data_IF_680404239380
#
_entry.id   IF_680404239380
#
_cell.length_a   1.000
_cell.length_b   1.000
_cell.length_c   1.000
_cell.angle_alpha   90.00
_cell.angle_beta   90.00
_cell.angle_gamma   90.00
#
_symmetry.space_group_name_H-M   'P 1'
#
loop_
_entity.id
_entity.type
_entity.pdbx_description
1 polymer ?
#
# COMPACT_ATOMS: atom_id res chain seq x y z
N UNK A 1 71.61 -5.76 14.36
CA UNK A 1 71.21 -5.49 15.93
C UNK A 1 70.46 -4.26 15.93
N UNK A 2 69.87 -3.73 16.62
CA UNK A 2 68.96 -2.78 17.31
C UNK A 2 68.15 -2.52 15.63
N UNK A 3 66.46 -3.12 15.52
CA UNK A 3 65.50 -2.21 15.17
C UNK A 3 64.12 -2.56 15.93
N UNK A 4 63.99 -1.05 16.12
CA UNK A 4 62.64 -0.82 16.84
C UNK A 4 62.77 0.43 17.55
N UNK A 5 61.57 1.48 17.50
CA UNK A 5 60.24 1.45 17.32
C UNK A 5 59.57 2.80 16.99
N UNK A 6 59.29 3.47 16.47
CA UNK A 6 58.43 5.34 16.26
C UNK A 6 57.20 4.95 16.18
N UNK A 7 57.13 5.18 17.70
CA UNK A 7 55.28 5.47 18.29
C UNK A 7 54.80 6.86 17.97
N UNK A 8 53.67 6.59 16.79
CA UNK A 8 52.87 7.96 17.03
C UNK A 8 51.82 7.96 17.58
N UNK A 9 51.76 9.15 18.75
CA UNK A 9 50.26 9.24 19.35
C UNK A 9 50.21 10.31 18.53
N UNK A 10 48.29 9.55 18.78
CA UNK A 10 47.77 10.44 18.26
C UNK A 10 46.75 11.19 19.59
N UNK A 11 47.00 12.41 19.71
CA UNK A 11 46.15 13.32 20.61
C UNK A 11 44.59 13.30 19.96
N UNK A 12 43.52 12.79 20.56
CA UNK A 12 42.27 13.18 20.40
C UNK A 12 41.56 14.73 20.85
N UNK A 13 41.22 15.79 20.28
CA UNK A 13 40.83 16.37 20.70
C UNK A 13 39.01 16.86 20.66
N UNK A 14 38.48 16.43 22.25
CA UNK A 14 37.25 16.60 22.26
C UNK A 14 36.61 18.09 22.70
N UNK A 15 35.87 18.53 21.47
CA UNK A 15 34.66 19.51 21.54
C UNK A 15 33.53 19.56 22.59
N UNK A 16 33.87 20.03 23.36
CA UNK A 16 31.76 20.14 23.77
C UNK A 16 31.62 21.49 24.37
N UNK A 17 30.38 21.76 23.43
CA UNK A 17 29.75 22.89 23.49
C UNK A 17 28.60 23.14 24.54
N UNK A 18 28.89 23.65 25.60
CA UNK A 18 27.72 23.95 26.41
C UNK A 18 27.06 25.33 26.06
N UNK A 19 25.81 25.35 25.77
CA UNK A 19 24.98 26.79 25.45
C UNK A 19 24.41 27.24 26.92
N UNK A 20 24.99 28.37 27.05
CA UNK A 20 23.98 28.76 28.76
C UNK A 20 22.77 30.17 28.51
N UNK A 21 21.96 29.58 28.76
CA UNK A 21 20.40 30.49 29.01
C UNK A 21 20.43 31.75 29.53
N UNK A 22 20.62 33.38 29.12
CA UNK A 22 20.53 34.23 29.81
C UNK A 22 19.24 34.33 29.89
N UNK A 23 18.48 35.06 31.53
CA UNK A 23 17.21 35.21 31.66
C UNK A 23 17.36 37.09 31.20
N UNK A 24 16.23 37.70 30.88
CA UNK A 24 16.02 38.84 31.19
C UNK A 24 14.56 39.34 31.46
N UNK A 25 14.62 39.68 33.03
CA UNK A 25 13.29 40.33 33.61
C UNK A 25 12.87 41.44 32.95
N UNK A 26 11.91 41.98 32.42
CA UNK A 26 11.07 42.92 32.15
C UNK A 26 9.91 42.82 33.73
N UNK A 27 9.39 44.72 33.94
CA UNK A 27 8.93 45.67 34.77
C UNK A 27 7.95 46.21 34.02
N UNK A 28 6.65 46.12 34.75
CA UNK A 28 5.36 46.59 34.73
C UNK A 28 4.97 47.70 34.41
N UNK A 29 4.24 48.55 33.99
CA UNK A 29 2.77 48.54 33.93
C UNK A 29 2.05 49.46 32.93
N UNK A 30 0.86 49.04 32.10
CA UNK A 30 -0.27 49.88 32.37
C UNK A 30 -1.13 49.96 31.06
N UNK A 31 -2.87 49.55 31.22
CA UNK A 31 -3.51 49.10 29.68
C UNK A 31 -4.00 50.27 29.39
N UNK A 32 -4.77 50.25 28.26
CA UNK A 32 -6.26 50.29 28.03
C UNK A 32 -6.08 50.79 26.43
N UNK A 33 -7.09 50.98 25.36
CA UNK A 33 -7.86 49.12 24.84
C UNK A 33 -7.61 48.94 23.60
N UNK A 34 -7.87 47.86 22.87
CA UNK A 34 -7.98 47.38 21.71
C UNK A 34 -8.72 47.69 20.08
N UNK A 35 -8.25 48.02 19.25
CA UNK A 35 -9.50 47.14 18.58
C UNK A 35 -9.21 45.65 17.78
N UNK A 36 -10.23 44.64 18.01
CA UNK A 36 -9.95 43.30 17.88
C UNK A 36 -9.81 42.83 16.07
N UNK A 37 -9.19 42.17 15.60
CA UNK A 37 -9.30 41.26 14.48
C UNK A 37 -8.21 39.99 14.06
N UNK A 38 -9.26 38.98 15.43
CA UNK A 38 -8.11 37.53 15.69
C UNK A 38 -9.06 36.80 14.57
N UNK A 39 -7.60 36.25 13.36
CA UNK A 39 -7.78 35.47 12.62
C UNK A 39 -8.32 34.09 13.10
N UNK A 40 -9.26 33.34 12.93
CA UNK A 40 -8.65 31.95 14.26
C UNK A 40 -7.80 30.83 13.35
N UNK A 41 -6.78 30.59 14.13
CA UNK A 41 -5.96 29.56 13.83
C UNK A 41 -6.93 28.24 14.78
N UNK A 42 -7.28 27.77 13.61
CA UNK A 42 -8.51 26.33 14.07
C UNK A 42 -7.56 25.17 13.56
N UNK A 43 -7.20 24.39 15.35
CA UNK A 43 -6.54 23.25 14.94
C UNK A 43 -6.95 21.88 14.07
N UNK A 44 -6.20 21.58 13.00
CA UNK A 44 -7.35 20.53 12.06
C UNK A 44 -6.70 19.25 12.84
N UNK A 45 -8.04 18.92 13.96
CA UNK A 45 -8.23 17.79 14.31
C UNK A 45 -8.23 16.49 13.13
N UNK A 46 -7.41 15.83 12.99
CA UNK A 46 -7.34 14.63 11.95
C UNK A 46 -8.47 13.79 12.71
N UNK A 47 -9.83 14.08 12.23
CA UNK A 47 -11.08 13.38 11.97
C UNK A 47 -10.31 11.58 11.36
N UNK A 48 -9.95 10.51 11.40
CA UNK A 48 -10.15 9.76 11.20
C UNK A 48 -11.57 9.33 11.82
N UNK A 49 -12.38 9.77 10.21
CA UNK A 49 -13.67 9.10 10.27
C UNK A 49 -13.80 7.16 9.80
N UNK A 50 -14.08 6.99 10.85
CA UNK A 50 -14.79 5.33 11.11
C UNK A 50 -16.31 6.11 10.91
N UNK A 51 -16.67 5.48 9.95
CA UNK A 51 -18.18 5.42 9.77
C UNK A 51 -19.23 4.74 10.99
N UNK A 52 -18.84 4.81 11.97
CA UNK A 52 -19.34 3.88 12.99
C UNK A 52 -21.10 4.90 13.15
N UNK A 53 -21.65 4.28 12.06
CA UNK A 53 -23.24 4.82 12.18
C UNK A 53 -23.98 3.72 12.34
N UNK A 54 -24.10 3.07 13.50
CA UNK A 54 -25.05 2.27 13.51
C UNK A 54 -26.10 2.39 12.71
N UNK A 55 -26.48 1.64 11.53
CA UNK A 55 -27.71 0.80 10.32
C UNK A 55 -26.99 1.18 9.11
N UNK A 56 -25.26 1.24 9.16
CA UNK A 56 -25.09 0.99 7.47
C UNK A 56 -24.20 -0.28 7.37
N UNK A 57 -24.11 -1.27 8.44
CA UNK A 57 -22.61 -2.17 8.29
C UNK A 57 -23.72 -3.42 7.69
N UNK A 58 -24.47 -3.36 6.76
CA UNK A 58 -24.88 -4.73 6.12
C UNK A 58 -24.52 -4.57 4.29
N UNK A 59 -23.92 -3.37 4.14
CA UNK A 59 -23.34 -3.21 3.25
C UNK A 59 -21.42 -3.66 2.28
N UNK A 60 -21.23 -3.66 3.17
CA UNK A 60 -19.72 -3.97 3.05
C UNK A 60 -18.70 -4.58 3.14
N UNK A 61 -18.98 -5.92 3.93
CA UNK A 61 -17.94 -6.86 4.24
C UNK A 61 -16.98 -7.13 3.55
N UNK A 62 -15.67 -7.98 3.56
CA UNK A 62 -14.75 -8.45 2.98
C UNK A 62 -15.60 -9.16 2.41
N UNK A 63 -15.06 -9.62 0.95
CA UNK A 63 -15.87 -10.57 -0.05
C UNK A 63 -15.25 -11.33 -0.86
N UNK A 64 -13.88 -11.51 -1.42
CA UNK A 64 -12.73 -11.59 -1.58
C UNK A 64 -11.90 -12.57 -0.95
N UNK A 65 -11.68 -12.09 0.18
CA UNK A 65 -11.61 -13.10 1.84
C UNK A 65 -12.19 -14.37 2.43
N UNK A 66 -13.32 -14.17 1.44
CA UNK A 66 -14.24 -15.43 1.72
C UNK A 66 -14.60 -16.19 0.81
N UNK A 67 -13.83 -16.14 -0.58
CA UNK A 67 -13.88 -16.68 -1.39
C UNK A 67 -13.33 -18.28 -1.26
N UNK A 68 -13.96 -19.23 -2.13
CA UNK A 68 -13.38 -20.01 -2.07
C UNK A 68 -13.20 -21.19 -3.13
N UNK A 69 -12.34 -22.11 -3.61
CA UNK A 69 -11.17 -22.58 -2.68
C UNK A 69 -9.90 -21.63 -2.69
N UNK A 70 -9.34 -21.84 -1.45
CA UNK A 70 -8.27 -20.75 -0.86
C UNK A 70 -7.52 -21.22 -1.94
N UNK A 71 -6.79 -19.65 -2.50
CA UNK A 71 -5.71 -19.58 -3.65
C UNK A 71 -4.83 -20.40 -4.01
N UNK A 72 -4.66 -21.57 -5.01
CA UNK A 72 -3.59 -22.70 -4.70
C UNK A 72 -3.62 -24.03 -4.10
N UNK A 73 -4.80 -23.99 -3.96
CA UNK A 73 -5.46 -25.20 -3.17
C UNK A 73 -6.35 -25.80 -3.72
N UNK A 74 -7.46 -26.43 -2.68
CA UNK A 74 -8.71 -27.19 -2.74
C UNK A 74 -8.93 -27.21 -1.84
N UNK A 75 -8.95 -26.33 -0.74
CA UNK A 75 -8.96 -26.07 0.59
C UNK A 75 -10.33 -25.27 0.19
N UNK A 76 -11.75 -25.66 0.68
CA UNK A 76 -12.81 -24.67 0.95
C UNK A 76 -13.03 -24.17 2.35
N UNK A 77 -13.23 -22.49 2.48
CA UNK A 77 -13.12 -22.29 3.94
C UNK A 77 -14.91 -22.41 4.12
N UNK A 78 -14.78 -22.53 5.81
CA UNK A 78 -16.05 -22.53 6.58
C UNK A 78 -17.09 -21.64 6.12
N UNK A 79 -17.90 -21.64 5.71
CA UNK A 79 -19.08 -20.73 4.90
C UNK A 79 -19.22 -19.57 6.50
N UNK A 80 -19.11 -17.72 5.94
CA UNK A 80 -19.52 -17.08 7.16
C UNK A 80 -20.64 -16.24 6.75
N UNK A 81 -21.92 -15.87 7.61
CA UNK A 81 -22.82 -15.57 7.16
C UNK A 81 -22.21 -13.69 7.26
N UNK A 82 -22.88 -13.10 6.45
CA UNK A 82 -22.74 -11.45 6.74
C UNK A 82 -22.77 -10.87 8.10
N UNK A 83 -24.13 -11.18 8.94
CA UNK A 83 -24.18 -10.93 10.00
C UNK A 83 -23.69 -11.45 11.46
N UNK A 84 -22.19 -12.70 10.85
CA UNK A 84 -21.44 -12.84 11.43
C UNK A 84 -20.19 -12.78 10.69
N UNK A 85 -19.56 -11.73 10.16
CA UNK A 85 -18.67 -11.56 10.04
C UNK A 85 -17.73 -10.65 11.10
N UNK A 86 -18.28 -9.73 11.45
CA UNK A 86 -17.30 -8.96 12.86
C UNK A 86 -17.05 -9.66 13.77
N UNK A 87 -15.93 -9.84 14.62
CA UNK A 87 -15.42 -10.45 15.70
C UNK A 87 -16.36 -10.02 16.80
N UNK A 88 -16.84 -8.41 17.07
CA UNK A 88 -17.89 -8.58 18.21
C UNK A 88 -19.30 -9.33 18.56
N UNK A 89 -19.63 -9.81 17.40
CA UNK A 89 -20.90 -10.91 17.04
C UNK A 89 -20.16 -12.49 17.14
N UNK A 90 -21.07 -12.38 18.62
CA UNK A 90 -20.85 -13.91 19.64
C UNK A 90 -20.74 -14.70 18.04
N UNK A 91 -20.27 -15.74 18.29
CA UNK A 91 -20.39 -17.32 17.54
C UNK A 91 -19.17 -18.45 17.93
N UNK A 92 -20.07 -18.79 18.93
CA UNK A 92 -19.47 -20.21 19.49
C UNK A 92 -19.19 -21.59 18.75
N UNK A 93 -19.72 -21.41 17.72
CA UNK A 93 -19.84 -22.78 16.62
C UNK A 93 -19.08 -22.53 15.80
N UNK A 94 -18.57 -21.32 15.78
CA UNK A 94 -17.67 -20.92 14.98
C UNK A 94 -16.19 -21.81 14.81
N UNK A 95 -16.00 -22.53 13.98
CA UNK A 95 -15.13 -23.69 13.59
C UNK A 95 -14.29 -23.40 12.25
N UNK A 96 -13.63 -22.68 11.99
CA UNK A 96 -12.91 -22.34 11.01
C UNK A 96 -11.81 -23.61 10.70
N UNK A 97 -11.94 -23.55 9.11
CA UNK A 97 -10.59 -24.65 8.55
C UNK A 97 -9.63 -24.37 8.63
N UNK A 98 -8.60 -24.97 9.38
CA UNK A 98 -7.28 -24.39 9.62
C UNK A 98 -6.45 -24.80 8.04
N UNK A 99 -5.51 -23.73 7.63
CA UNK A 99 -4.46 -23.88 6.49
C UNK A 99 -3.54 -22.73 6.50
N UNK A 100 -2.50 -23.95 6.06
CA UNK A 100 -0.98 -22.58 5.89
C UNK A 100 -0.03 -23.32 4.56
N UNK A 101 0.00 -22.98 3.63
CA UNK A 101 0.47 -24.18 2.64
C UNK A 101 1.40 -24.23 2.91
N UNK A 102 1.99 -24.89 2.25
CA UNK A 102 3.33 -26.54 2.59
C UNK A 102 4.52 -25.00 1.82
N UNK A 103 4.60 -24.08 1.09
CA UNK A 103 5.51 -23.54 1.09
C UNK A 103 6.21 -22.67 2.24
N UNK A 104 4.69 -22.16 3.08
CA UNK A 104 5.04 -20.86 4.06
C UNK A 104 5.54 -21.80 4.98
N UNK A 105 4.99 -23.11 5.43
CA UNK A 105 5.47 -23.98 6.63
C UNK A 105 6.89 -24.81 6.10
N UNK A 106 7.72 -24.59 5.28
CA UNK A 106 8.38 -24.90 4.78
C UNK A 106 9.84 -24.25 5.56
N UNK A 107 9.45 -22.94 6.12
CA UNK A 107 10.18 -21.82 6.69
C UNK A 107 11.40 -21.23 5.60
N UNK A 108 10.44 -20.63 4.47
CA UNK A 108 11.43 -19.70 3.94
C UNK A 108 11.94 -18.09 4.63
N UNK A 109 13.06 -17.92 4.15
CA UNK A 109 13.18 -16.52 4.91
C UNK A 109 12.29 -15.44 4.94
N UNK A 110 11.54 -15.18 3.87
CA UNK A 110 10.00 -14.51 4.15
C UNK A 110 8.87 -15.17 4.93
N UNK A 111 8.94 -15.98 5.62
CA UNK A 111 7.79 -16.43 6.34
C UNK A 111 8.28 -16.82 7.15
N UNK A 112 7.09 -16.60 8.58
CA UNK A 112 7.60 -16.34 10.26
C UNK A 112 7.58 -18.09 9.95
N UNK A 113 8.12 -18.93 11.24
CA UNK A 113 7.27 -19.76 12.24
C UNK A 113 6.01 -19.78 12.23
N UNK A 114 5.95 -21.06 13.05
CA UNK A 114 4.55 -21.35 13.46
C UNK A 114 4.20 -20.54 15.22
N UNK A 115 3.29 -20.60 15.35
CA UNK A 115 3.38 -19.92 16.70
C UNK A 115 3.41 -20.65 17.84
N UNK A 116 3.23 -21.58 17.76
CA UNK A 116 4.12 -22.96 18.43
C UNK A 116 5.38 -23.34 18.75
N UNK A 117 5.99 -22.56 17.72
CA UNK A 117 7.47 -22.27 18.64
C UNK A 117 8.41 -22.22 19.49
N UNK A 118 9.15 -22.91 20.22
CA UNK A 118 9.06 -21.97 21.65
C UNK A 118 10.33 -21.15 21.32
N UNK A 119 11.38 -20.90 20.22
CA UNK A 119 11.54 -19.48 20.25
C UNK A 119 11.18 -18.59 19.14
N UNK A 120 10.00 -18.45 18.78
CA UNK A 120 8.97 -17.46 18.06
C UNK A 120 7.83 -16.34 18.98
N UNK A 121 9.18 -15.26 19.27
CA UNK A 121 8.03 -14.38 19.85
C UNK A 121 7.84 -12.97 19.18
N UNK A 122 6.96 -13.11 18.30
CA UNK A 122 6.36 -12.04 18.17
C UNK A 122 6.31 -10.73 18.40
N UNK A 123 6.67 -9.53 18.33
CA UNK A 123 6.14 -8.28 18.64
C UNK A 123 4.99 -7.48 17.68
N UNK A 124 3.71 -8.06 18.18
CA UNK A 124 2.43 -7.73 17.21
C UNK A 124 2.42 -5.92 17.50
N UNK A 125 1.69 -5.47 16.56
CA UNK A 125 1.26 -4.08 16.23
C UNK A 125 2.76 -3.09 16.80
N UNK A 126 3.81 -3.86 16.68
CA UNK A 126 4.94 -3.00 16.51
C UNK A 126 6.22 -3.30 15.53
N UNK A 127 7.35 -2.54 15.25
CA UNK A 127 8.45 -2.82 14.49
C UNK A 127 9.06 -3.93 15.10
N UNK A 128 9.13 -5.53 14.47
CA UNK A 128 10.16 -6.36 14.97
C UNK A 128 10.66 -6.69 14.44
N UNK A 129 12.50 -6.27 14.56
CA UNK A 129 13.14 -6.14 14.03
C UNK A 129 13.43 -5.32 12.38
N UNK A 130 13.36 -6.42 11.75
CA UNK A 130 13.42 -6.44 10.06
C UNK A 130 11.59 -6.30 9.33
N UNK A 131 11.02 -6.87 10.41
CA UNK A 131 9.51 -7.15 10.34
C UNK A 131 8.75 -6.28 10.47
N UNK A 132 8.20 -5.20 9.77
CA UNK A 132 7.16 -4.13 10.13
C UNK A 132 5.52 -5.05 10.42
N UNK A 133 5.11 -5.15 11.85
CA UNK A 133 4.15 -5.68 12.18
C UNK A 133 2.83 -4.84 12.78
N UNK A 134 3.40 -3.33 12.38
CA UNK A 134 1.81 -2.24 12.44
C UNK A 134 1.09 -2.95 11.15
N UNK A 135 -0.28 -2.91 11.59
CA UNK A 135 -1.35 -2.27 10.26
C UNK A 135 -1.08 -0.70 10.22
N UNK A 136 -1.12 -0.51 9.56
CA UNK A 136 -2.09 0.54 8.53
C UNK A 136 -3.43 1.31 9.28
N UNK A 137 -3.85 -0.12 9.44
CA UNK A 137 -5.45 0.34 10.05
C UNK A 137 -5.73 0.67 11.62
N UNK A 138 -4.34 0.84 12.14
CA UNK A 138 -4.40 0.79 13.96
C UNK A 138 -4.32 -0.22 14.72
N UNK A 139 -4.30 -0.92 15.55
CA UNK A 139 -4.18 -1.99 16.57
C UNK A 139 -5.14 -3.08 16.03
N UNK A 140 -4.74 -4.31 16.11
CA UNK A 140 -5.40 -5.30 15.54
C UNK A 140 -5.26 -6.16 16.92
N UNK A 141 -6.36 -6.98 17.10
CA UNK A 141 -6.45 -7.96 18.41
C UNK A 141 -5.25 -9.16 18.52
N UNK A 142 -4.95 -9.58 19.47
CA UNK A 142 -3.99 -10.65 19.55
C UNK A 142 -5.03 -11.86 20.84
N UNK A 143 -5.50 -12.67 19.93
CA UNK A 143 -6.39 -14.05 20.61
C UNK A 143 -5.42 -15.44 20.44
N UNK A 144 -5.68 -15.86 21.40
CA UNK A 144 -4.87 -17.25 21.52
C UNK A 144 -3.62 -17.62 20.73
N UNK A 145 -2.73 -16.34 20.97
CA UNK A 145 -1.13 -16.03 20.58
C UNK A 145 -0.87 -15.77 19.37
N UNK A 146 -2.57 -15.71 18.70
CA UNK A 146 -2.16 -15.02 17.19
C UNK A 146 -2.89 -13.77 16.77
N UNK A 147 -2.68 -13.22 15.69
CA UNK A 147 -3.34 -11.65 15.15
C UNK A 147 -5.10 -12.19 14.84
N UNK A 148 -5.84 -11.14 15.20
CA UNK A 148 -7.44 -11.49 14.09
C UNK A 148 -7.49 -10.17 13.20
N UNK A 149 -7.80 -10.85 12.33
CA UNK A 149 -8.23 -10.15 11.05
C UNK A 149 -8.97 -8.98 11.45
N UNK A 150 -8.68 -7.14 10.90
CA UNK A 150 -9.02 -6.52 11.58
C UNK A 150 -10.67 -5.90 10.81
N UNK A 151 -11.00 -6.80 9.55
CA UNK A 151 -12.03 -7.01 8.73
C UNK A 151 -13.00 -8.33 9.05
N UNK A 152 -12.76 -8.67 9.71
CA UNK A 152 -13.18 -9.80 10.67
C UNK A 152 -13.48 -11.13 10.57
N UNK A 153 -14.16 -12.17 10.40
CA UNK A 153 -14.01 -13.70 9.79
C UNK A 153 -14.24 -13.83 8.92
N UNK A 154 -12.99 -14.82 8.08
CA UNK A 154 -13.17 -15.47 6.57
C UNK A 154 -13.19 -17.29 6.40
N UNK A 155 -13.23 -17.37 7.36
CA UNK A 155 -13.90 -18.53 7.56
C UNK A 155 -12.25 -19.82 7.87
N UNK A 156 -11.62 -19.36 7.89
CA UNK A 156 -10.01 -19.66 7.75
C UNK A 156 -9.36 -19.16 8.73
N UNK A 157 -8.34 -20.38 9.54
CA UNK A 157 -7.52 -19.68 10.19
C UNK A 157 -6.11 -20.70 9.86
N UNK A 158 -4.92 -20.41 10.47
CA UNK A 158 -3.71 -20.15 9.83
C UNK A 158 -3.37 -19.37 8.97
N UNK A 159 -1.94 -19.00 7.92
CA UNK A 159 -1.57 -18.54 7.42
C UNK A 159 -2.11 -18.53 5.63
N UNK A 160 -2.42 -19.46 5.60
CA UNK A 160 -2.71 -19.69 3.77
C UNK A 160 -1.52 -19.62 3.30
N UNK A 161 -1.36 -18.33 1.89
CA UNK A 161 -0.66 -18.83 1.52
C UNK A 161 0.81 -17.35 1.94
N UNK A 162 0.00 -16.57 2.89
CA UNK A 162 0.89 -15.31 3.66
C UNK A 162 1.90 -16.00 4.69
N UNK A 163 3.17 -15.22 4.54
CA UNK A 163 4.37 -15.50 5.07
C UNK A 163 4.35 -15.05 6.53
N UNK A 164 3.72 -14.10 6.88
CA UNK A 164 3.60 -13.25 8.11
C UNK A 164 2.29 -13.67 9.10
N UNK A 165 2.46 -13.53 9.99
CA UNK A 165 1.34 -13.62 10.72
C UNK A 165 0.76 -12.16 11.42
N UNK A 166 -0.49 -11.49 11.11
CA UNK A 166 -0.68 -10.37 10.76
C UNK A 166 -0.75 -9.77 9.31
N UNK A 167 -0.61 -8.59 9.26
CA UNK A 167 -0.58 -8.00 8.18
C UNK A 167 0.97 -8.15 7.58
N UNK A 168 0.69 -8.31 6.26
CA UNK A 168 1.34 -8.94 5.24
C UNK A 168 1.31 -7.35 4.11
N UNK A 169 2.42 -6.65 4.49
CA UNK A 169 2.93 -5.46 3.63
C UNK A 169 3.21 -5.53 2.13
N UNK A 170 2.46 -5.18 0.86
CA UNK A 170 2.50 -4.55 -0.14
C UNK A 170 2.47 -3.18 -0.61
N UNK A 171 3.04 -2.98 -1.66
CA UNK A 171 3.45 -1.69 -2.28
C UNK A 171 2.73 -1.52 -3.52
N UNK A 172 2.07 -0.74 -4.29
CA UNK A 172 1.29 -0.23 -5.24
C UNK A 172 1.86 0.91 -5.78
N UNK A 173 2.60 0.43 -6.42
CA UNK A 173 2.99 1.79 -7.95
C UNK A 173 2.13 2.39 -8.76
N UNK A 174 0.88 3.23 -8.77
CA UNK A 174 0.39 3.53 -9.86
C UNK A 174 0.82 4.65 -11.01
N UNK A 175 1.25 4.29 -11.80
CA UNK A 175 2.34 5.30 -12.72
C UNK A 175 0.87 5.43 -13.63
N UNK A 176 0.58 7.14 -13.85
CA UNK A 176 -0.41 7.75 -14.79
C UNK A 176 0.27 8.52 -15.27
N UNK A 177 -0.58 8.54 -16.97
CA UNK A 177 -0.14 9.85 -17.58
C UNK A 177 -1.59 10.29 -18.11
N UNK A 178 -1.62 11.52 -18.64
CA UNK A 178 -2.95 11.97 -20.09
C UNK A 178 -2.46 11.26 -21.09
N UNK A 179 -3.66 10.50 -21.59
CA UNK A 179 -3.86 9.86 -22.85
C UNK A 179 -3.61 11.31 -23.72
N UNK A 180 -2.63 10.83 -24.83
CA UNK A 180 -2.45 11.84 -25.28
C UNK A 180 -3.11 11.75 -27.16
N UNK A 181 -2.93 11.98 -28.46
CA UNK A 181 -3.42 12.04 -29.92
C UNK A 181 -2.26 12.20 -30.11
N UNK A 182 -2.12 12.04 -31.64
CA UNK A 182 -0.61 12.22 -32.46
C UNK A 182 0.09 13.40 -32.43
N UNK A 183 -0.86 14.77 -32.12
CA UNK A 183 -0.36 15.54 -32.14
C UNK A 183 0.37 16.29 -30.50
N UNK A 184 0.53 15.31 -29.77
CA UNK A 184 0.60 15.14 -28.36
C UNK A 184 -0.67 15.63 -27.21
N UNK A 185 -1.65 16.29 -27.68
CA UNK A 185 -2.77 16.98 -26.73
C UNK A 185 -3.33 15.94 -26.35
N UNK A 186 -3.77 16.23 -25.17
CA UNK A 186 -4.68 15.39 -24.01
C UNK A 186 -6.10 15.11 -24.54
N UNK A 187 -6.42 13.86 -24.66
CA UNK A 187 -7.79 13.74 -24.98
C UNK A 187 -8.85 13.87 -24.22
N UNK A 188 -9.75 14.46 -24.24
CA UNK A 188 -10.88 14.72 -23.34
C UNK A 188 -12.07 13.70 -23.85
N UNK A 189 -12.52 13.28 -22.57
CA UNK A 189 -14.05 12.56 -22.68
C UNK A 189 -15.46 13.21 -23.14
N UNK A 190 -16.03 12.58 -24.45
CA UNK A 190 -16.89 13.52 -24.61
C UNK A 190 -17.93 13.40 -23.84
N UNK A 191 -18.22 12.61 -22.89
CA UNK A 191 -19.57 12.55 -21.96
C UNK A 191 -19.26 13.48 -20.84
N UNK A 192 -18.06 13.32 -20.46
CA UNK A 192 -17.58 14.06 -18.46
C UNK A 192 -17.04 15.30 -19.26
N UNK A 193 -16.45 15.43 -20.30
CA UNK A 193 -15.83 16.58 -20.50
C UNK A 193 -14.17 16.56 -19.80
N UNK A 194 -14.02 15.53 -19.29
CA UNK A 194 -12.60 15.72 -18.55
C UNK A 194 -11.89 14.69 -19.19
N UNK A 195 -10.78 15.24 -19.16
CA UNK A 195 -9.24 14.44 -19.99
C UNK A 195 -9.36 12.86 -19.69
N UNK A 196 -8.83 11.87 -20.34
CA UNK A 196 -8.75 10.61 -20.01
C UNK A 196 -7.42 10.66 -19.54
N UNK A 197 -7.21 9.64 -18.61
CA UNK A 197 -6.18 8.96 -17.77
C UNK A 197 -6.18 8.11 -18.19
N UNK A 198 -4.84 7.61 -18.15
CA UNK A 198 -4.22 6.11 -18.18
C UNK A 198 -3.03 5.66 -17.22
N UNK A 199 -3.25 4.99 -16.57
CA UNK A 199 -2.21 3.68 -15.84
C UNK A 199 -1.54 2.68 -16.43
N UNK A 200 -0.48 2.40 -15.80
CA UNK A 200 0.74 1.18 -16.18
C UNK A 200 -0.32 0.05 -15.50
N UNK A 201 -1.05 -1.08 -15.99
CA UNK A 201 -1.50 -2.35 -15.98
C UNK A 201 -0.66 -3.60 -15.91
N UNK A 202 -0.49 -4.40 -15.67
CA UNK A 202 0.10 -5.53 -15.78
C UNK A 202 -1.20 -7.08 -16.04
N UNK A 203 -0.84 -7.93 -16.87
CA UNK A 203 -1.76 -8.63 -16.48
C UNK A 203 -1.42 -10.32 -15.96
N UNK A 204 -1.21 -10.37 -14.64
CA UNK A 204 -1.04 -11.42 -13.73
C UNK A 204 -0.86 -13.13 -14.53
N UNK A 205 0.05 -13.70 -14.25
CA UNK A 205 0.50 -15.28 -14.15
C UNK A 205 -0.79 -16.26 -13.83
N UNK A 206 -0.37 -15.71 -12.55
CA UNK A 206 -1.29 -16.95 -11.66
C UNK A 206 -3.05 -16.75 -12.30
N UNK A 207 -3.58 -15.79 -12.20
CA UNK A 207 -5.07 -15.70 -12.21
C UNK A 207 -5.02 -14.97 -13.49
N UNK A 208 -4.73 -14.30 -14.21
CA UNK A 208 -4.68 -14.00 -15.57
C UNK A 208 -5.97 -12.54 -15.32
N UNK A 209 -5.68 -12.00 -14.40
CA UNK A 209 -6.15 -10.74 -13.95
C UNK A 209 -5.28 -9.53 -14.49
N UNK A 210 -5.67 -7.92 -14.79
CA UNK A 210 -5.12 -7.18 -14.66
C UNK A 210 -4.98 -6.21 -13.16
N UNK A 211 -3.98 -5.89 -12.98
CA UNK A 211 -3.68 -5.38 -11.75
C UNK A 211 -2.48 -4.26 -11.94
N UNK A 212 -2.37 -3.06 -10.63
CA UNK A 212 -1.20 -2.78 -10.69
C UNK A 212 -0.20 -3.40 -10.86
N UNK A 213 1.04 -2.98 -11.14
CA UNK A 213 2.09 -3.63 -11.05
C UNK A 213 2.96 -3.59 -9.17
N UNK A 214 2.27 -3.75 -8.39
CA UNK A 214 2.40 -3.88 -7.11
C UNK A 214 3.36 -4.98 -6.34
N UNK A 215 3.88 -5.21 -5.40
CA UNK A 215 4.58 -6.68 -4.64
C UNK A 215 4.56 -6.12 -3.17
N UNK A 216 5.05 -7.23 -3.23
CA UNK A 216 5.61 -7.53 -1.05
C UNK A 216 6.63 -6.36 -1.19
N UNK A 217 6.71 -5.72 0.11
CA UNK A 217 7.76 -5.31 0.79
C UNK A 217 8.85 -6.41 1.57
N UNK A 218 9.91 -6.29 0.90
CA UNK A 218 10.68 -7.19 1.26
C UNK A 218 11.30 -6.38 2.63
N UNK A 219 12.02 -7.92 3.89
CA UNK A 219 12.42 -7.57 5.10
C UNK A 219 13.38 -6.44 5.03
N UNK A 220 13.35 -5.39 5.63
CA UNK A 220 14.08 -4.43 5.98
C UNK A 220 13.56 -3.32 4.66
N UNK A 221 13.38 -3.65 4.34
CA UNK A 221 12.73 -2.49 2.70
C UNK A 221 12.46 -1.71 3.07
N UNK A 222 12.52 -0.59 2.61
CA UNK A 222 11.62 0.70 2.52
C UNK A 222 10.30 0.87 1.55
N UNK A 223 9.19 1.30 1.55
CA UNK A 223 7.95 1.20 1.00
C UNK A 223 8.43 1.64 0.04
N UNK A 224 9.03 3.24 -0.38
CA UNK A 224 9.94 4.18 -1.48
C UNK A 224 10.39 2.84 -2.63
N UNK A 225 11.15 2.35 -1.62
CA UNK A 225 12.27 1.07 -2.41
C UNK A 225 11.40 0.35 -3.03
N UNK A 226 10.64 -0.28 -2.55
CA UNK A 226 9.47 -1.18 -3.14
C UNK A 226 8.82 -1.22 -4.19
N UNK A 227 8.07 0.56 -3.77
CA UNK A 227 6.90 1.03 -5.39
C UNK A 227 8.24 0.94 -6.68
N UNK A 228 9.47 1.60 -6.25
CA UNK A 228 10.44 1.36 -7.81
C UNK A 228 11.08 0.47 -7.92
N UNK A 229 11.25 -0.64 -6.83
CA UNK A 229 11.48 -1.86 -7.82
C UNK A 229 10.52 -2.62 -8.54
N UNK A 230 9.42 -2.74 -8.04
CA UNK A 230 8.15 -3.61 -8.25
C UNK A 230 7.89 -2.64 -9.67
N UNK A 231 8.05 -1.63 -9.64
CA UNK A 231 7.62 -1.18 -11.16
C UNK A 231 8.99 -1.69 -12.11
N UNK A 232 9.29 -1.23 -11.67
CA UNK A 232 11.13 -1.49 -12.88
C UNK A 232 11.10 -3.04 -12.98
N UNK A 233 10.94 -3.91 -11.93
CA UNK A 233 10.77 -5.30 -12.19
C UNK A 233 9.99 -5.70 -13.26
N UNK A 234 8.22 -5.69 -12.79
CA UNK A 234 6.99 -6.05 -13.20
C UNK A 234 6.72 -5.18 -14.77
N UNK A 235 6.70 -3.82 -14.91
CA UNK A 235 6.58 -3.45 -15.77
C UNK A 235 7.36 -3.07 -16.57
N UNK A 236 8.83 -2.93 -16.42
CA UNK A 236 9.65 -2.29 -17.09
C UNK A 236 10.76 -3.51 -17.94
N UNK A 237 10.77 -5.03 -16.86
CA UNK A 237 11.44 -5.86 -17.03
C UNK A 237 12.54 -5.62 -16.26
N UNK A 238 13.70 -5.03 -15.51
CA UNK A 238 14.44 -4.41 -15.67
C UNK A 238 15.28 -5.40 -15.32
N UNK A 239 15.15 -6.42 -14.37
CA UNK A 239 15.89 -7.86 -14.14
C UNK A 239 16.47 -8.27 -15.27
N UNK A 240 16.04 -8.48 -15.97
CA UNK A 240 16.88 -8.94 -17.59
C UNK A 240 17.72 -8.23 -18.65
N UNK A 241 17.44 -6.79 -18.16
CA UNK A 241 18.14 -5.17 -18.77
C UNK A 241 19.50 -5.41 -18.79
N UNK A 242 20.57 -5.63 -19.58
CA UNK A 242 21.77 -4.89 -19.84
C UNK A 242 22.34 -3.69 -18.19
N UNK A 243 23.05 -3.65 -18.25
CA UNK A 243 23.82 -2.86 -17.16
C UNK A 243 23.44 -1.47 -17.38
N UNK A 244 24.02 -1.08 -18.68
CA UNK A 244 23.66 0.30 -18.91
C UNK A 244 22.01 0.86 -19.35
N UNK A 245 21.37 -0.20 -19.88
CA UNK A 245 19.62 0.05 -19.57
C UNK A 245 19.12 0.24 -18.37
N UNK A 246 19.54 -0.48 -17.60
CA UNK A 246 19.19 -0.46 -16.03
C UNK A 246 19.80 1.04 -15.71
N UNK A 247 20.75 1.84 -15.92
CA UNK A 247 20.85 2.87 -15.50
C UNK A 247 19.74 3.52 -15.93
N UNK A 248 19.77 3.81 -17.31
CA UNK A 248 19.05 4.96 -17.56
C UNK A 248 17.23 4.45 -17.21
N UNK A 249 16.99 3.45 -17.22
CA UNK A 249 15.61 3.20 -16.48
C UNK A 249 15.79 3.91 -14.54
N UNK A 250 16.51 3.67 -14.08
CA UNK A 250 17.28 4.36 -12.83
C UNK A 250 16.75 5.34 -12.90
N UNK A 251 17.59 6.33 -13.81
CA UNK A 251 17.56 7.58 -13.49
C UNK A 251 16.26 8.25 -14.40
N UNK A 252 15.22 7.46 -15.22
CA UNK A 252 14.19 8.01 -15.56
C UNK A 252 13.09 7.72 -14.51
N UNK A 253 12.74 6.84 -13.85
CA UNK A 253 12.50 6.41 -12.19
C UNK A 253 12.85 7.02 -11.24
N UNK A 254 14.12 7.65 -11.27
CA UNK A 254 14.52 8.35 -10.23
C UNK A 254 13.76 9.95 -10.31
N UNK A 255 13.69 10.46 -11.19
CA UNK A 255 13.38 11.47 -11.77
C UNK A 255 11.85 11.61 -11.45
N UNK A 256 10.88 10.52 -11.97
CA UNK A 256 9.56 10.10 -11.71
C UNK A 256 9.26 9.74 -10.11
N UNK A 257 10.22 9.49 -9.69
CA UNK A 257 9.86 8.99 -8.05
C UNK A 257 9.83 9.94 -6.91
N UNK A 258 10.96 10.91 -7.55
CA UNK A 258 11.25 12.27 -6.66
C UNK A 258 10.66 13.33 -6.60
N UNK A 259 9.46 13.16 -7.94
CA UNK A 259 8.49 14.70 -7.79
C UNK A 259 7.13 14.03 -6.86
N UNK A 260 6.80 15.40 -6.72
CA UNK A 260 5.37 15.35 -5.82
C UNK A 260 4.35 14.01 -6.42
N UNK A 261 3.97 13.18 -5.35
CA UNK A 261 3.60 12.24 -5.31
C UNK A 261 2.12 12.12 -4.49
N UNK A 262 1.11 11.19 -4.57
CA UNK A 262 -0.18 11.02 -3.97
C UNK A 262 -0.48 9.92 -3.39
N UNK A 263 -0.25 9.51 -1.98
CA UNK A 263 -0.81 8.69 -1.18
C UNK A 263 -2.36 8.37 -1.36
N UNK A 264 -2.45 7.06 -2.06
CA UNK A 264 -4.19 7.27 -2.55
C UNK A 264 -4.40 5.98 -1.50
N UNK A 265 -3.81 5.04 -1.18
CA UNK A 265 -4.50 4.31 -0.25
C UNK A 265 -3.69 3.69 1.37
N UNK A 266 -3.67 3.87 2.16
CA UNK A 266 -3.10 3.16 3.15
C UNK A 266 -4.07 1.81 3.81
N UNK A 267 -3.67 0.22 3.81
CA UNK A 267 -3.77 -0.53 5.13
C UNK A 267 -4.72 -1.99 4.44
N UNK A 268 -5.67 -2.53 4.39
CA UNK A 268 -6.61 -3.47 4.56
C UNK A 268 -6.68 -3.90 3.13
N UNK A 269 -6.47 -4.37 2.60
CA UNK A 269 -7.06 -4.95 1.07
C UNK A 269 -7.80 -6.25 0.90
N UNK A 270 -9.51 -6.36 0.58
CA UNK A 270 -9.85 -7.31 0.49
C UNK A 270 -9.46 -8.27 -0.86
N UNK A 271 -8.56 -9.11 -0.51
CA UNK A 271 -8.01 -10.11 -1.34
C UNK A 271 -7.71 -11.82 -0.91
N UNK A 272 -8.20 -12.73 -1.65
CA UNK A 272 -8.48 -14.08 -1.26
C UNK A 272 -7.57 -14.77 -0.88
N UNK A 273 -5.87 -14.30 -0.42
CA UNK A 273 -5.27 -15.45 0.81
C UNK A 273 -5.46 -14.49 1.67
N UNK A 274 -6.49 -13.89 2.47
CA UNK A 274 -6.72 -13.32 3.80
C UNK A 274 -7.22 -14.30 4.52
N UNK A 275 -6.30 -14.37 5.74
CA UNK A 275 -7.37 -15.74 6.69
C UNK A 275 -7.79 -14.98 8.16
N UNK A 276 -8.21 -15.53 8.84
CA UNK A 276 -8.18 -15.09 10.13
C UNK A 276 -7.13 -14.61 10.60
N UNK A 277 -5.71 -14.88 10.56
CA UNK A 277 -4.65 -14.56 11.19
C UNK A 277 -3.82 -14.08 10.44
N UNK A 278 -3.88 -13.79 9.33
CA UNK A 278 -3.02 -12.90 8.03
C UNK A 278 -3.48 -12.37 7.02
N UNK A 279 -3.27 -11.03 6.63
CA UNK A 279 -3.82 -10.37 5.61
C UNK A 279 -2.99 -9.32 4.47
N UNK A 280 -3.41 -9.20 3.72
CA UNK A 280 -3.07 -8.22 2.87
C UNK A 280 -2.88 -6.95 3.48
N UNK A 281 -2.17 -6.11 3.36
CA UNK A 281 -1.93 -4.61 3.51
C UNK A 281 -1.29 -3.91 2.16
N UNK A 282 -1.94 -2.51 1.81
CA UNK A 282 -1.04 -1.94 0.77
C UNK A 282 -0.93 -0.72 1.19
N UNK A 283 0.41 0.07 0.67
CA UNK A 283 0.52 1.23 0.21
C UNK A 283 0.37 1.13 -1.02
N UNK A 284 -0.79 2.20 -1.57
CA UNK A 284 -1.08 2.12 -2.81
C UNK A 284 -0.29 4.10 -3.57
N UNK A 285 0.59 4.64 -4.36
CA UNK A 285 1.28 6.10 -4.52
C UNK A 285 0.66 5.83 -5.87
N UNK A 286 0.43 7.04 -6.05
CA UNK A 286 0.38 7.84 -7.47
C UNK A 286 1.24 8.48 -7.89
N UNK A 287 2.14 8.03 -8.71
CA UNK A 287 3.43 8.77 -9.31
C UNK A 287 2.78 9.06 -10.45
N UNK A 288 2.50 10.82 -11.16
CA UNK A 288 1.87 11.12 -12.26
C UNK A 288 2.88 11.81 -13.30
N UNK A 289 2.85 11.48 -14.30
CA UNK A 289 3.55 11.88 -15.60
C UNK A 289 2.61 12.76 -15.92
N UNK A 290 2.97 14.45 -15.72
CA UNK A 290 1.86 15.12 -16.28
C UNK A 290 1.98 15.79 -17.90
N UNK A 291 3.55 15.94 -18.12
CA UNK A 291 3.84 16.70 -19.68
C UNK A 291 3.84 15.37 -20.52
N UNK A 292 3.93 13.87 -19.93
CA UNK A 292 4.73 12.49 -20.71
C UNK A 292 5.75 12.34 -21.10
N UNK A 293 6.86 13.78 -20.54
CA UNK A 293 8.35 13.66 -21.23
C UNK A 293 9.36 12.32 -20.17
N UNK A 294 8.56 11.63 -19.14
CA UNK A 294 9.23 11.00 -18.86
C UNK A 294 8.92 8.96 -19.56
N UNK A 295 7.72 9.40 -19.62
CA UNK A 295 6.89 7.58 -19.49
C UNK A 295 6.24 7.88 -20.97
N UNK A 296 6.53 8.54 -22.29
CA UNK A 296 6.52 8.39 -23.77
C UNK A 296 8.16 7.48 -24.21
N UNK A 297 9.30 8.09 -23.72
CA UNK A 297 10.39 7.67 -24.11
C UNK A 297 10.72 6.20 -23.49
N UNK A 298 9.71 5.34 -22.45
CA UNK A 298 9.99 4.15 -21.62
C UNK A 298 9.02 3.23 -22.44
N UNK A 299 9.77 2.26 -23.02
CA UNK A 299 8.80 1.01 -23.65
C UNK A 299 8.97 -0.08 -22.23
N UNK A 300 7.59 -0.08 -22.19
CA UNK A 300 6.98 -1.05 -21.25
C UNK A 300 7.16 -2.96 -21.80
N UNK A 301 7.87 -3.28 -20.56
CA UNK A 301 7.82 -4.82 -20.76
C UNK A 301 7.88 -5.79 -19.84
N UNK A 302 6.74 -6.51 -19.71
CA UNK A 302 6.53 -7.16 -18.92
C UNK A 302 7.26 -8.05 -17.98
N UNK A 303 7.70 -7.92 -16.87
CA UNK A 303 8.63 -8.86 -16.52
C UNK A 303 8.31 -10.40 -15.56
N UNK A 304 8.96 -10.99 -14.96
CA UNK A 304 9.44 -12.63 -15.08
C UNK A 304 7.75 -12.94 -14.30
N UNK A 305 6.83 -12.42 -13.86
CA UNK A 305 6.05 -12.34 -13.17
C UNK A 305 4.40 -11.96 -13.71
N UNK A 306 4.57 -11.07 -14.58
CA UNK A 306 3.61 -10.58 -15.52
C UNK A 306 3.92 -10.95 -17.08
N UNK A 307 2.31 -11.40 -17.73
CA UNK A 307 2.43 -12.38 -18.23
C UNK A 307 2.15 -10.77 -19.44
N UNK A 308 1.39 -9.71 -19.15
CA UNK A 308 1.33 -9.04 -20.32
C UNK A 308 1.85 -7.57 -19.19
N UNK A 309 1.42 -6.29 -20.18
CA UNK A 309 1.84 -5.17 -19.56
C UNK A 309 1.19 -3.86 -20.91
N UNK A 310 0.27 -3.07 -20.11
CA UNK A 310 0.09 -1.74 -21.27
C UNK A 310 -0.12 -0.58 -20.37
N UNK A 311 -0.60 0.17 -21.52
CA UNK A 311 -0.88 1.11 -20.42
C UNK A 311 -2.12 1.34 -20.74
N UNK A 312 -3.30 1.54 -20.09
CA UNK A 312 -4.48 1.28 -19.68
C UNK A 312 -5.59 2.78 -19.84
N UNK A 313 -6.49 3.07 -20.39
CA UNK A 313 -7.32 3.61 -20.11
C UNK A 313 -8.11 3.66 -18.95
N UNK A 314 -8.09 4.93 -18.02
CA UNK A 314 -9.55 4.87 -16.41
C UNK A 314 -10.49 4.95 -16.84
N UNK A 315 -11.01 4.18 -16.28
CA UNK A 315 -13.04 4.48 -16.43
C UNK A 315 -13.72 3.19 -15.72
N UNK A 316 -14.58 3.62 -15.21
CA UNK A 316 -15.77 2.80 -14.25
C UNK A 316 -15.91 1.75 -14.91
N UNK A 317 -15.79 1.10 -16.31
CA UNK A 317 -15.86 -0.42 -16.73
C UNK A 317 -14.68 -1.15 -16.50
N UNK A 318 -13.66 -0.59 -15.43
CA UNK A 318 -11.95 -1.56 -15.71
C UNK A 318 -12.52 -2.65 -14.60
N UNK A 319 -12.21 -3.77 -15.00
CA UNK A 319 -12.16 -5.46 -14.24
C UNK A 319 -10.85 -5.37 -13.72
N UNK A 320 -10.02 -4.90 -12.18
CA UNK A 320 -8.91 -5.38 -11.78
C UNK A 320 -8.91 -6.28 -10.51
N UNK A 321 -7.93 -6.99 -10.52
CA UNK A 321 -7.61 -8.06 -9.21
C UNK A 321 -8.12 -7.01 -8.00
N UNK A 322 -8.15 -7.96 -6.87
CA UNK A 322 -8.63 -7.35 -5.43
C UNK A 322 -9.39 -6.33 -5.16
N UNK A 323 -8.45 -5.28 -4.86
CA UNK A 323 -9.67 -3.59 -4.64
C UNK A 323 -8.69 -2.85 -5.30
N UNK A 324 -7.87 -2.99 -6.45
CA UNK A 324 -7.33 -2.39 -6.97
C UNK A 324 -8.48 -1.10 -8.08
N UNK A 325 -9.24 -1.55 -8.62
CA UNK A 325 -10.53 -0.55 -8.75
C UNK A 325 -10.75 0.70 -8.34
N UNK A 326 -10.75 0.24 -6.89
CA UNK A 326 -11.13 1.57 -5.80
C UNK A 326 -10.19 2.76 -5.58
N UNK A 327 -8.61 2.15 -6.42
CA UNK A 327 -7.59 3.00 -5.81
C UNK A 327 -7.43 4.00 -7.08
N UNK A 328 -7.73 3.14 -8.63
CA UNK A 328 -7.88 3.24 -9.86
C UNK A 328 -8.86 4.81 -9.87
N UNK A 329 -9.77 4.64 -8.78
CA UNK A 329 -11.24 5.20 -8.73
C UNK A 329 -10.41 6.40 -7.87
N UNK A 330 -10.17 6.56 -7.42
CA UNK A 330 -9.33 7.64 -5.63
C UNK A 330 -8.35 8.28 -6.89
N UNK A 331 -7.77 7.95 -7.78
CA UNK A 331 -6.65 8.90 -8.76
C UNK A 331 -7.46 9.07 -9.81
N UNK A 332 -8.13 8.87 -9.95
CA UNK A 332 -9.03 9.39 -10.77
C UNK A 332 -10.08 10.48 -10.91
N UNK A 333 -10.46 10.77 -9.37
CA UNK A 333 -10.96 11.79 -8.36
C UNK A 333 -9.75 12.95 -8.12
N UNK A 334 -8.82 12.53 -7.51
CA UNK A 334 -7.64 13.34 -7.43
C UNK A 334 -7.06 14.14 -8.93
N UNK A 335 -6.90 13.63 -9.71
CA UNK A 335 -6.50 14.25 -11.01
C UNK A 335 -7.50 14.78 -11.63
N UNK A 336 -8.86 15.32 -11.02
CA UNK A 336 -10.10 15.38 -12.06
C UNK A 336 -9.58 15.09 -13.53
N UNK A 337 -9.66 13.48 -13.54
CA UNK A 337 -10.28 13.00 -14.69
C UNK A 337 -11.51 12.48 -15.19
N UNK A 338 -11.52 11.77 -16.50
CA UNK A 338 -13.07 10.90 -16.77
C UNK A 338 -12.82 9.75 -16.10
N UNK A 339 -14.17 8.81 -15.29
CA UNK A 339 -14.36 8.31 -14.59
C UNK A 339 -15.90 7.08 -15.24
N UNK A 340 -16.78 8.23 -15.82
CA UNK A 340 -18.27 7.43 -15.91
C UNK A 340 -18.25 7.23 -17.58
N UNK A 341 -18.40 6.30 -17.31
CA UNK A 341 -18.76 5.93 -19.29
C UNK A 341 -20.09 6.16 -19.57
N UNK A 342 -21.54 6.12 -18.93
CA UNK A 342 -22.51 6.34 -18.68
C UNK A 342 -23.33 7.75 -18.60
N UNK A 343 -23.98 7.99 -19.73
CA UNK A 343 -24.96 9.32 -19.16
C UNK A 343 -26.17 8.96 -18.51
N UNK A 344 -26.26 8.96 -17.42
CA UNK A 344 -27.51 9.33 -16.16
C UNK A 344 -28.37 10.15 -16.52
N UNK A 345 -28.26 11.16 -17.40
CA UNK A 345 -29.00 12.24 -18.11
C UNK A 345 -29.81 12.00 -18.72
N UNK A 346 -30.39 10.77 -19.16
CA UNK A 346 -31.62 11.02 -20.32
C UNK A 346 -33.58 10.52 -19.56
N UNK A 347 -33.16 9.90 -18.23
CA UNK A 347 -34.38 9.52 -17.59
C UNK A 347 -35.20 10.55 -16.81
N UNK A 348 -35.17 11.94 -17.72
CA UNK A 348 -36.16 12.47 -17.23
C UNK A 348 -36.49 13.50 -18.69
N UNK A 349 -36.83 12.78 -19.71
CA UNK A 349 -37.19 13.71 -21.03
C UNK A 349 -38.40 12.71 -21.86
N UNK A 350 -39.36 12.31 -20.66
CA UNK A 350 -40.33 11.79 -21.55
C UNK A 350 -41.89 12.53 -21.05
#
# INVERSE_FOLDING_TARGET
MAGRSLGQAVATVSLSVALASVTVRSSGCRAVPAPRNTFPSCGFHLNANIMSGSNGAKENSHNKARTSPYPGSKVERSQVPNEKVGWLVEWQDYNPVEYTAVSVLAGPQWADPQISESNFSPKFNEKDGHVERKSQNGLYEIENGRPRNPAGRTGLVGRGLLGRWGPNHAADPIITRWKRDESGNKITHPVSGKCILQFVAIKRKDCGEWAIPGGMVDPGEKISATLKREFGEEALNSLQKSSAEKREIEEKLHALFSQEHLVIYKGYVDDPRNTDNAWMETEAVNYHDETGETMDNLTLEAGDDAGKVKWVDISDQLKLYASHSQFIKLVAEKRDAHWSEDRTADSRGL
#
